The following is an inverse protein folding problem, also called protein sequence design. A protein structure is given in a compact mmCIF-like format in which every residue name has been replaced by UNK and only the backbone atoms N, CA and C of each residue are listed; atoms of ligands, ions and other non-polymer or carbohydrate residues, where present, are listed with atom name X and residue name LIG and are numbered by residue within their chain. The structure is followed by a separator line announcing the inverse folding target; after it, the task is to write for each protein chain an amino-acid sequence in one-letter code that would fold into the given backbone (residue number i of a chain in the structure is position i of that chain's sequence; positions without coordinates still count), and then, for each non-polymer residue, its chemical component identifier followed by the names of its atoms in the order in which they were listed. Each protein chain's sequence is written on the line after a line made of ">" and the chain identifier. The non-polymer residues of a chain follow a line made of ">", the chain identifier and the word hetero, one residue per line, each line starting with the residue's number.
data_IF_798225920776
#
_entry.id   IF_798225920776
#
_cell.length_a   1.000
_cell.length_b   1.000
_cell.length_c   1.000
_cell.angle_alpha   90.00
_cell.angle_beta   90.00
_cell.angle_gamma   90.00
#
_symmetry.space_group_name_H-M   'P 1'
#
loop_
_entity.id
_entity.type
_entity.pdbx_description
1 polymer ?
#
# COMPACT_ATOMS: atom_id res chain seq x y z
N UNK A 1 13.90 10.16 -49.12
CA UNK A 1 14.64 9.94 -47.32
C UNK A 1 13.04 10.34 -45.92
N UNK A 2 13.13 9.05 -45.14
CA UNK A 2 12.26 9.35 -44.39
C UNK A 2 12.84 10.03 -42.99
N UNK A 3 11.88 10.98 -42.54
CA UNK A 3 12.40 12.04 -41.80
C UNK A 3 12.63 11.23 -40.55
N UNK A 4 13.45 12.02 -39.99
CA UNK A 4 14.28 11.65 -38.82
C UNK A 4 13.52 11.92 -37.46
N UNK A 5 12.69 11.09 -36.80
CA UNK A 5 12.13 11.34 -35.65
C UNK A 5 12.84 11.45 -34.35
N UNK A 6 13.42 12.87 -34.44
CA UNK A 6 14.11 13.20 -32.95
C UNK A 6 12.99 12.94 -32.00
N UNK A 7 13.30 12.08 -31.27
CA UNK A 7 12.77 11.79 -29.40
C UNK A 7 13.18 12.82 -28.84
N UNK A 8 11.96 13.88 -28.31
CA UNK A 8 12.30 14.64 -27.32
C UNK A 8 13.51 13.72 -25.78
N UNK A 9 14.64 14.45 -25.81
CA UNK A 9 15.48 13.37 -24.65
C UNK A 9 14.91 14.01 -23.11
N UNK A 10 14.48 13.43 -22.67
CA UNK A 10 13.98 12.68 -21.29
C UNK A 10 14.70 13.35 -20.26
N UNK A 11 14.09 14.60 -20.04
CA UNK A 11 15.58 15.29 -19.30
C UNK A 11 14.85 14.72 -17.61
N UNK A 12 16.17 14.02 -17.38
CA UNK A 12 16.21 13.50 -15.84
C UNK A 12 16.20 14.48 -14.88
N UNK A 13 15.24 15.06 -14.36
CA UNK A 13 15.50 16.01 -13.11
C UNK A 13 16.03 15.88 -12.30
N UNK A 14 17.08 16.65 -11.57
CA UNK A 14 18.41 15.87 -10.64
C UNK A 14 17.87 15.43 -9.79
N UNK A 15 17.90 14.09 -9.68
CA UNK A 15 17.86 13.39 -8.26
C UNK A 15 17.93 14.43 -6.49
N UNK A 16 17.36 14.32 -5.61
CA UNK A 16 17.49 15.12 -4.65
C UNK A 16 18.63 14.77 -3.72
N UNK A 17 19.28 15.59 -2.89
CA UNK A 17 20.30 15.25 -2.26
C UNK A 17 20.42 13.86 -1.29
N UNK A 18 18.86 14.11 -0.83
CA UNK A 18 18.54 13.07 0.15
C UNK A 18 18.73 11.89 -0.02
N UNK A 19 18.08 11.66 -1.69
CA UNK A 19 18.04 10.56 -2.44
C UNK A 19 19.64 9.92 -2.43
N UNK A 20 20.39 11.14 -2.83
CA UNK A 20 21.43 10.58 -3.25
C UNK A 20 22.72 10.31 -1.92
N UNK A 21 22.43 10.87 -0.98
CA UNK A 21 22.98 10.20 0.52
C UNK A 21 22.53 8.90 0.74
N UNK A 22 20.90 8.45 0.88
CA UNK A 22 20.61 7.31 0.64
C UNK A 22 21.11 6.16 -0.18
N UNK A 23 21.48 6.83 -1.47
CA UNK A 23 21.85 5.87 -2.51
C UNK A 23 23.37 5.15 -2.28
N UNK A 24 24.25 6.41 -1.33
CA UNK A 24 25.86 6.25 -1.51
C UNK A 24 26.22 5.26 -0.35
N UNK A 25 25.09 5.47 0.95
CA UNK A 25 24.93 4.50 2.40
C UNK A 25 24.62 3.06 2.13
N UNK A 26 23.88 3.00 1.04
CA UNK A 26 23.14 1.79 0.64
C UNK A 26 24.59 0.83 0.18
N UNK A 27 25.03 1.30 -1.15
CA UNK A 27 26.04 1.15 -1.82
C UNK A 27 27.53 0.79 -0.89
N UNK A 28 27.44 1.43 0.47
CA UNK A 28 28.90 1.01 0.95
C UNK A 28 28.59 -0.15 1.72
N UNK A 29 27.12 -0.05 2.01
CA UNK A 29 26.79 -1.43 3.27
C UNK A 29 26.37 -2.68 1.75
N UNK A 30 26.63 -2.28 0.83
CA UNK A 30 26.07 -3.77 -0.25
C UNK A 30 27.38 -3.44 -1.98
N UNK A 31 28.39 -3.45 -1.13
CA UNK A 31 29.52 -3.75 -1.99
C UNK A 31 29.75 -4.39 -3.13
N UNK A 32 29.03 -5.75 -2.82
CA UNK A 32 28.59 -6.77 -3.69
C UNK A 32 27.67 -6.27 -4.90
N UNK A 33 26.91 -5.00 -4.91
CA UNK A 33 25.55 -5.14 -6.02
C UNK A 33 26.28 -4.46 -6.89
N UNK A 34 26.29 -4.68 -8.15
CA UNK A 34 26.21 -3.86 -9.64
C UNK A 34 25.27 -2.53 -9.17
N UNK A 35 25.82 -1.84 -9.69
CA UNK A 35 25.02 -0.27 -10.25
C UNK A 35 24.00 -0.16 -10.66
N UNK A 36 23.70 -1.56 -11.52
CA UNK A 36 22.13 -1.97 -12.02
C UNK A 36 21.26 -2.09 -10.77
N UNK A 37 21.67 -3.07 -10.13
CA UNK A 37 20.76 -3.67 -9.13
C UNK A 37 20.27 -2.46 -7.95
N UNK A 38 21.73 -1.06 -7.46
CA UNK A 38 21.66 -0.68 -7.01
C UNK A 38 20.18 0.69 -7.38
N UNK A 39 20.50 0.76 -8.84
CA UNK A 39 19.77 1.88 -9.68
C UNK A 39 18.32 1.19 -9.95
N UNK A 40 18.41 0.06 -9.73
CA UNK A 40 16.71 -0.63 -9.65
C UNK A 40 16.16 -0.90 -8.36
N UNK A 41 17.03 -0.66 -7.17
CA UNK A 41 16.24 -0.74 -5.64
C UNK A 41 15.67 0.75 -5.82
N UNK A 42 16.50 1.86 -5.65
CA UNK A 42 16.28 3.25 -5.62
C UNK A 42 14.78 3.88 -6.71
N UNK A 43 15.09 3.09 -8.40
CA UNK A 43 14.05 3.36 -8.91
C UNK A 43 13.09 2.46 -8.18
N UNK A 44 12.73 1.42 -7.97
CA UNK A 44 11.35 0.72 -6.86
C UNK A 44 11.13 1.63 -5.83
N UNK A 45 12.09 1.99 -4.78
CA UNK A 45 11.66 2.55 -4.05
C UNK A 45 10.87 4.29 -4.13
N UNK A 46 11.76 4.70 -5.03
CA UNK A 46 11.43 6.22 -5.21
C UNK A 46 10.15 6.35 -6.46
N UNK A 47 9.74 4.88 -6.64
CA UNK A 47 8.72 5.05 -7.87
C UNK A 47 7.78 6.03 -7.00
N UNK A 48 7.16 6.89 -8.18
CA UNK A 48 5.97 8.23 -7.97
C UNK A 48 4.96 7.04 -7.90
N UNK A 49 3.85 7.46 -6.93
CA UNK A 49 2.56 6.96 -6.89
C UNK A 49 1.64 7.32 -7.74
N UNK A 50 0.63 6.53 -8.29
CA UNK A 50 -0.06 7.01 -9.86
C UNK A 50 -0.71 8.12 -8.80
N UNK A 51 -1.50 7.52 -7.71
CA UNK A 51 -2.59 8.00 -7.16
C UNK A 51 -2.08 8.40 -5.41
N UNK A 52 -1.38 9.45 -5.15
CA UNK A 52 -1.02 9.83 -4.07
C UNK A 52 -1.99 10.13 -2.57
N UNK A 53 -3.21 10.72 -3.43
CA UNK A 53 -4.34 10.88 -2.11
C UNK A 53 -4.61 9.85 -1.71
N UNK A 54 -4.93 8.73 -2.76
CA UNK A 54 -5.87 7.40 -2.12
C UNK A 54 -4.88 6.70 -1.19
N UNK A 55 -3.38 6.90 -1.68
CA UNK A 55 -2.21 5.60 -0.66
C UNK A 55 -2.14 6.97 0.99
N UNK A 56 -2.37 7.84 0.50
CA UNK A 56 -2.38 8.94 1.86
C UNK A 56 -3.58 8.14 2.86
N UNK A 57 -4.99 8.38 2.27
CA UNK A 57 -5.82 8.41 3.26
C UNK A 57 -5.97 6.70 4.00
N UNK A 58 -5.53 5.51 2.55
CA UNK A 58 -4.92 4.48 3.36
C UNK A 58 -4.17 4.08 4.20
N UNK A 59 -2.82 5.47 4.38
CA UNK A 59 -1.88 4.89 5.43
C UNK A 59 -2.69 5.20 6.76
N UNK A 60 -3.39 6.66 6.74
CA UNK A 60 -3.84 7.35 7.93
C UNK A 60 -5.19 5.98 8.26
N UNK A 61 -6.18 5.33 7.56
CA UNK A 61 -6.79 4.32 7.93
C UNK A 61 -6.16 3.35 8.42
N UNK A 62 -4.83 2.79 7.93
CA UNK A 62 -4.25 1.68 8.84
C UNK A 62 -4.17 2.29 10.48
N UNK A 63 -3.11 3.34 10.12
CA UNK A 63 -2.49 4.02 11.37
C UNK A 63 -3.75 4.24 12.47
N UNK A 64 -4.70 4.58 11.94
CA UNK A 64 -6.06 4.64 13.13
C UNK A 64 -6.79 3.02 13.58
N UNK A 65 -6.69 2.27 12.28
CA UNK A 65 -7.23 0.85 12.80
C UNK A 65 -5.87 0.32 13.46
N UNK A 66 -4.83 0.27 13.24
CA UNK A 66 -3.98 -0.23 14.17
C UNK A 66 -3.85 0.28 15.90
N UNK A 67 -4.05 1.15 15.68
CA UNK A 67 -3.50 1.48 17.28
C UNK A 67 -5.00 1.67 17.91
N UNK A 68 -6.63 1.05 17.45
CA UNK A 68 -7.47 0.54 17.83
C UNK A 68 -7.46 -1.28 18.03
N UNK A 69 -6.58 -2.03 17.90
CA UNK A 69 -5.85 -3.20 18.55
C UNK A 69 -6.31 -3.87 17.22
N UNK A 70 -7.34 -3.69 15.96
CA UNK A 70 -7.52 -4.65 15.03
C UNK A 70 -6.99 -5.19 14.01
N UNK A 71 -7.06 -6.37 13.68
CA UNK A 71 -6.21 -7.10 12.84
C UNK A 71 -6.45 -6.83 11.40
N UNK A 72 -5.64 -6.44 10.96
CA UNK A 72 -5.92 -6.36 9.08
C UNK A 72 -5.58 -7.02 8.30
N UNK A 73 -6.73 -7.64 7.27
CA UNK A 73 -6.56 -8.72 6.84
C UNK A 73 -6.46 -8.10 5.04
N UNK A 74 -5.88 -8.61 4.18
CA UNK A 74 -5.79 -8.64 2.71
C UNK A 74 -6.78 -8.18 2.55
N UNK A 75 -8.28 -8.95 2.21
CA UNK A 75 -9.24 -8.55 2.40
C UNK A 75 -10.10 -7.16 2.88
N UNK A 76 -9.56 -6.89 3.88
CA UNK A 76 -10.35 -5.61 4.50
C UNK A 76 -9.66 -4.80 3.95
N UNK A 77 -7.95 -4.14 3.34
CA UNK A 77 -7.15 -3.38 3.44
C UNK A 77 -7.93 -3.56 1.41
N UNK A 78 -8.30 -4.37 1.03
CA UNK A 78 -9.01 -3.91 -0.27
C UNK A 78 -9.83 -3.60 -0.71
N UNK A 79 -10.67 -4.05 0.76
CA UNK A 79 -12.27 -3.26 0.42
C UNK A 79 -12.28 -1.56 0.90
N UNK A 80 -11.70 -1.77 1.66
CA UNK A 80 -10.97 0.13 2.10
C UNK A 80 -10.24 0.87 1.12
N UNK A 81 -9.59 0.06 0.42
CA UNK A 81 -8.91 0.32 -0.91
C UNK A 81 -9.90 0.88 -2.29
N UNK A 82 -10.76 0.35 -2.37
CA UNK A 82 -12.24 0.09 -3.41
C UNK A 82 -12.71 1.39 -3.08
N UNK A 83 -13.28 1.39 -1.66
CA UNK A 83 -14.35 2.78 -1.03
C UNK A 83 -13.43 4.05 -1.38
N UNK A 84 -12.36 4.06 -1.20
CA UNK A 84 -11.42 5.10 -1.38
C UNK A 84 -11.32 5.51 -2.66
N UNK A 85 -11.19 4.54 -3.45
CA UNK A 85 -11.06 4.67 -4.93
C UNK A 85 -12.18 5.49 -5.21
N UNK A 86 -13.56 4.96 -5.15
CA UNK A 86 -15.03 5.14 -5.34
C UNK A 86 -14.89 6.75 -4.94
N UNK A 87 -14.45 7.27 -3.51
CA UNK A 87 -14.24 8.52 -3.00
C UNK A 87 -13.63 9.47 -4.04
N UNK A 88 -12.20 9.39 -4.58
CA UNK A 88 -11.46 10.05 -5.24
C UNK A 88 -11.75 9.66 -6.73
N UNK A 89 -12.79 9.22 -7.16
CA UNK A 89 -13.38 8.61 -8.39
C UNK A 89 -12.35 8.45 -9.37
N UNK A 90 -11.87 7.18 -8.86
CA UNK A 90 -10.97 6.39 -9.52
C UNK A 90 -11.32 5.27 -10.62
N UNK A 91 -11.45 5.14 -11.45
CA UNK A 91 -11.52 3.79 -12.30
C UNK A 91 -11.23 2.61 -11.79
N UNK A 92 -11.92 1.56 -11.56
CA UNK A 92 -11.11 0.29 -11.84
C UNK A 92 -9.59 0.11 -13.05
N UNK A 93 -10.52 0.66 -14.46
CA UNK A 93 -9.09 0.46 -15.49
C UNK A 93 -7.91 1.59 -14.97
N UNK A 94 -8.27 2.16 -14.16
CA UNK A 94 -6.45 2.99 -13.33
C UNK A 94 -5.63 2.85 -12.41
N UNK A 95 -6.79 1.41 -11.63
CA UNK A 95 -6.44 1.10 -10.74
C UNK A 95 -6.60 -0.27 -10.31
N UNK A 96 -6.12 -1.33 -10.34
CA UNK A 96 -6.56 -2.79 -9.86
C UNK A 96 -6.12 -3.00 -8.24
N UNK A 97 -6.56 -3.45 -7.44
CA UNK A 97 -6.26 -3.83 -6.25
C UNK A 97 -6.01 -5.36 -6.23
N UNK A 98 -5.21 -5.51 -7.22
CA UNK A 98 -4.38 -6.49 -6.82
C UNK A 98 -3.43 -7.68 -5.97
N UNK A 99 -3.28 -8.48 -5.86
CA UNK A 99 -2.16 -9.18 -5.12
C UNK A 99 -1.24 -8.35 -4.85
N UNK A 100 -0.33 -7.78 -6.20
CA UNK A 100 0.52 -6.90 -6.11
C UNK A 100 0.62 -5.76 -5.83
N UNK A 101 -0.49 -4.96 -5.88
CA UNK A 101 -1.01 -4.04 -5.23
C UNK A 101 -0.77 -3.85 -3.94
N UNK A 102 -1.56 -4.65 -3.12
CA UNK A 102 -1.45 -5.13 -2.11
C UNK A 102 0.31 -5.29 -1.12
N UNK A 103 0.61 -6.29 -1.65
CA UNK A 103 2.07 -6.43 -1.84
C UNK A 103 3.02 -5.18 -1.20
N UNK A 104 2.92 -4.38 -2.61
CA UNK A 104 3.40 -2.87 -2.97
C UNK A 104 3.11 -2.29 -1.50
N UNK A 105 1.70 -1.84 -1.09
CA UNK A 105 1.44 -1.11 -0.26
C UNK A 105 1.96 -1.71 0.95
N UNK A 106 1.78 -3.07 1.36
CA UNK A 106 2.47 -3.78 2.80
C UNK A 106 3.63 -2.90 2.59
N UNK A 107 4.42 -3.67 2.00
CA UNK A 107 6.17 -3.51 1.92
C UNK A 107 6.33 -2.40 2.01
N UNK A 108 6.38 -1.44 0.81
CA UNK A 108 6.41 -0.42 0.78
C UNK A 108 6.71 1.27 1.24
N UNK A 109 5.16 1.29 2.17
CA UNK A 109 4.72 2.46 2.41
C UNK A 109 4.23 2.23 3.91
N UNK A 110 3.60 1.50 4.55
CA UNK A 110 3.32 1.17 5.78
C UNK A 110 3.70 -0.10 6.69
N UNK A 111 4.85 -0.30 6.49
CA UNK A 111 5.68 -1.26 7.61
C UNK A 111 4.82 -2.67 8.00
N UNK A 112 3.74 -2.68 7.59
CA UNK A 112 2.73 -3.73 7.82
C UNK A 112 3.43 -4.92 7.74
N UNK A 113 3.60 -5.19 8.67
CA UNK A 113 4.37 -6.44 8.98
C UNK A 113 3.18 -7.95 9.35
N UNK A 114 3.15 -8.91 8.39
CA UNK A 114 2.20 -9.71 8.69
C UNK A 114 2.61 -10.21 9.75
N UNK A 115 1.38 -9.83 11.01
CA UNK A 115 1.08 -10.57 12.21
C UNK A 115 0.96 -12.32 11.63
N UNK A 116 1.56 -13.12 11.84
CA UNK A 116 1.57 -14.46 11.55
C UNK A 116 0.18 -14.71 12.66
N UNK A 117 -1.08 -14.64 13.02
CA UNK A 117 -1.59 -14.93 14.34
C UNK A 117 -1.59 -16.77 13.98
N UNK A 118 -0.44 -17.50 14.74
CA UNK A 118 -0.84 -18.84 15.21
C UNK A 118 -2.02 -18.86 16.42
N UNK A 119 -3.18 -19.24 16.05
CA UNK A 119 -4.15 -19.24 17.22
C UNK A 119 -5.55 -18.69 17.09
N UNK A 120 -6.09 -19.59 17.54
CA UNK A 120 -7.78 -19.58 17.50
C UNK A 120 -8.35 -18.61 16.76
N UNK A 121 -9.05 -19.39 15.77
CA UNK A 121 -10.47 -18.92 15.06
C UNK A 121 -11.62 -19.40 15.52
N UNK A 122 -12.04 -20.04 17.25
CA UNK A 122 -12.83 -20.75 18.09
C UNK A 122 -13.05 -20.03 19.43
N UNK A 123 -13.26 -18.93 19.19
CA UNK A 123 -13.56 -18.20 20.65
C UNK A 123 -14.72 -17.24 20.08
N UNK A 124 -14.88 -16.76 18.98
CA UNK A 124 -16.35 -16.04 18.96
C UNK A 124 -17.78 -16.89 19.25
N UNK A 125 -18.11 -16.81 20.41
CA UNK A 125 -19.49 -17.79 20.77
C UNK A 125 -20.61 -17.15 19.69
N UNK A 126 -20.56 -18.00 18.46
CA UNK A 126 -22.19 -17.45 17.29
C UNK A 126 -22.87 -17.83 18.13
N UNK A 127 -22.97 -18.59 19.27
CA UNK A 127 -24.13 -18.71 20.21
C UNK A 127 -24.70 -17.62 20.64
N UNK A 128 -24.68 -16.50 20.64
CA UNK A 128 -24.96 -15.07 21.18
C UNK A 128 -25.16 -13.97 20.17
N UNK A 129 -25.39 -14.62 18.91
CA UNK A 129 -25.74 -13.23 17.53
C UNK A 129 -27.19 -13.69 17.57
N UNK A 130 -28.13 -14.46 17.91
CA UNK A 130 -29.50 -14.26 17.90
C UNK A 130 -30.25 -13.43 19.22
N UNK A 131 -29.34 -13.16 19.98
CA UNK A 131 -29.74 -12.69 21.73
C UNK A 131 -29.65 -11.35 21.41
N UNK A 132 -28.03 -10.64 20.75
CA UNK A 132 -28.05 -9.30 20.42
C UNK A 132 -28.91 -8.51 19.33
N UNK A 133 -29.23 -9.74 18.10
CA UNK A 133 -30.12 -9.43 17.10
C UNK A 133 -31.56 -9.12 17.68
N UNK A 134 -31.98 -9.69 18.64
CA UNK A 134 -33.01 -9.30 19.27
C UNK A 134 -33.61 -7.76 19.62
N UNK A 135 -32.11 -7.86 20.64
CA UNK A 135 -32.00 -6.48 21.35
C UNK A 135 -31.83 -5.36 20.90
N UNK A 136 -31.57 -5.20 19.28
CA UNK A 136 -31.23 -4.49 18.67
C UNK A 136 -32.48 -3.87 17.82
N UNK A 137 -33.55 -4.81 17.43
CA UNK A 137 -34.56 -4.95 17.16
C UNK A 137 -35.61 -3.70 18.08
N UNK A 138 -35.55 -4.48 19.33
CA UNK A 138 -36.27 -4.09 20.32
C UNK A 138 -36.20 -2.49 20.45
N UNK A 139 -35.00 -2.05 20.23
CA UNK A 139 -34.42 -0.51 20.27
C UNK A 139 -35.37 0.21 18.85
N UNK A 140 -34.88 -0.42 17.80
CA UNK A 140 -35.72 -0.05 16.97
C UNK A 140 -36.98 0.31 16.51
N UNK A 141 -37.56 -0.67 17.11
CA UNK A 141 -39.82 -0.92 17.31
C UNK A 141 -40.32 0.08 18.03
#
# INVERSE_FOLDING_TARGET
>A
MPPIRFKPKQRHSAISDDVKHQICEWSTANKSKRHEEIAKHFNEKHKEVKFPALEHAMSLWVENVTASGVILTDLLIKEKAKIFAEAFNIQEKDLSFSNGWLHKFKKKRNNIRKYRIHGELESAPLASLPEERARLQEILG
#
